data_IF_695222103458
#
_entry.id   IF_695222103458
#
_cell.length_a   1.000
_cell.length_b   1.000
_cell.length_c   1.000
_cell.angle_alpha   90.00
_cell.angle_beta   90.00
_cell.angle_gamma   90.00
#
_symmetry.space_group_name_H-M   'P 1'
#
loop_
_entity.id
_entity.type
_entity.pdbx_description
1 polymer ?
#
# COMPACT_ATOMS: atom_id res chain seq x y z
N UNK A 1 5.89 -21.95 -57.25
CA UNK A 1 5.99 -20.50 -56.62
C UNK A 1 5.95 -20.47 -55.14
N UNK A 2 6.73 -19.23 -54.92
CA UNK A 2 6.71 -18.47 -53.49
C UNK A 2 5.88 -17.38 -53.40
N UNK A 3 5.84 -17.40 -52.00
CA UNK A 3 5.33 -16.43 -51.56
C UNK A 3 4.20 -16.60 -50.57
N UNK A 4 3.93 -16.60 -49.13
CA UNK A 4 4.60 -15.42 -48.56
C UNK A 4 4.31 -15.94 -46.56
N UNK A 5 5.34 -15.23 -45.61
CA UNK A 5 4.90 -15.41 -44.57
C UNK A 5 3.81 -14.44 -43.90
N UNK A 6 3.31 -14.30 -42.38
CA UNK A 6 3.99 -13.86 -41.35
C UNK A 6 3.00 -13.99 -39.72
N UNK A 7 3.50 -13.79 -39.03
CA UNK A 7 3.13 -13.95 -37.50
C UNK A 7 1.90 -14.90 -37.19
N UNK A 8 1.66 -15.41 -36.28
CA UNK A 8 2.23 -15.70 -34.75
C UNK A 8 1.87 -14.01 -34.05
N UNK A 9 0.66 -14.72 -33.27
CA UNK A 9 -0.20 -13.50 -32.44
C UNK A 9 0.28 -14.41 -31.27
N UNK A 10 1.10 -14.47 -30.51
CA UNK A 10 1.82 -14.30 -28.94
C UNK A 10 0.49 -13.10 -28.21
N UNK A 11 0.10 -13.80 -27.45
CA UNK A 11 -0.37 -13.33 -26.25
C UNK A 11 -1.19 -14.53 -25.73
N UNK A 12 -0.76 -15.91 -25.32
CA UNK A 12 -1.58 -16.79 -24.70
C UNK A 12 -0.93 -16.14 -23.02
N UNK A 13 -1.93 -15.31 -22.56
CA UNK A 13 -1.48 -14.42 -21.39
C UNK A 13 -2.11 -15.71 -20.62
N UNK A 14 -0.63 -16.50 -19.81
CA UNK A 14 -0.69 -17.62 -19.08
C UNK A 14 -1.16 -16.78 -17.51
N UNK A 15 -2.07 -17.53 -16.81
CA UNK A 15 -2.43 -17.65 -15.46
C UNK A 15 -2.78 -16.61 -14.66
N UNK A 16 -4.16 -16.83 -14.92
CA UNK A 16 -4.76 -16.22 -13.73
C UNK A 16 -5.66 -17.76 -12.64
N UNK A 17 -4.43 -17.72 -11.79
CA UNK A 17 -4.35 -18.83 -11.47
C UNK A 17 -5.53 -18.47 -9.96
N UNK A 18 -6.34 -18.89 -9.76
CA UNK A 18 -7.06 -18.68 -8.31
C UNK A 18 -6.00 -18.22 -7.30
N UNK A 19 -6.22 -17.43 -6.74
CA UNK A 19 -6.06 -17.08 -5.55
C UNK A 19 -7.13 -16.93 -4.53
N UNK A 20 -7.81 -17.23 -4.12
CA UNK A 20 -9.09 -17.35 -3.41
C UNK A 20 -8.18 -18.21 -2.12
N UNK A 21 -8.18 -17.82 -1.18
CA UNK A 21 -7.37 -18.23 -0.36
C UNK A 21 -6.35 -16.67 0.44
N UNK A 22 -7.13 -16.84 1.81
CA UNK A 22 -5.86 -15.85 2.65
C UNK A 22 -5.35 -15.01 2.37
N UNK A 23 -5.99 -14.11 1.52
CA UNK A 23 -4.85 -12.79 1.64
C UNK A 23 -5.45 -12.12 2.70
N UNK A 24 -4.67 -12.46 3.83
CA UNK A 24 -4.34 -11.75 5.35
C UNK A 24 -3.86 -10.39 4.86
N UNK A 25 -4.91 -9.64 4.26
CA UNK A 25 -5.08 -7.94 3.85
C UNK A 25 -4.38 -6.78 4.67
N UNK A 26 -3.51 -6.49 4.22
CA UNK A 26 -2.40 -5.48 4.72
C UNK A 26 -3.38 -4.01 4.85
N UNK A 27 -4.35 -4.00 5.97
CA UNK A 27 -5.00 -2.67 6.38
C UNK A 27 -3.78 -2.48 7.50
N UNK A 28 -4.05 -1.19 7.30
CA UNK A 28 -3.15 -0.25 8.63
C UNK A 28 -3.91 -0.52 9.56
N UNK A 29 -5.17 -1.06 9.84
CA UNK A 29 -5.73 -2.25 11.12
C UNK A 29 -4.92 -3.55 11.05
N UNK A 30 -4.60 -4.17 10.50
CA UNK A 30 -3.22 -4.99 10.26
C UNK A 30 -2.29 -4.83 11.05
N UNK A 31 -1.57 -3.71 9.97
CA UNK A 31 -0.52 -3.03 11.66
C UNK A 31 -0.62 -3.11 12.52
N UNK A 32 -1.72 -2.24 12.85
CA UNK A 32 -2.38 -1.66 14.21
C UNK A 32 -2.57 -2.67 15.69
N UNK A 33 -3.17 -4.21 14.65
CA UNK A 33 -3.32 -4.97 15.59
C UNK A 33 -1.90 -5.99 16.17
N UNK A 34 -1.05 -6.30 15.09
CA UNK A 34 0.19 -6.28 15.20
C UNK A 34 1.12 -6.08 15.85
N UNK A 35 1.04 -4.19 15.75
CA UNK A 35 1.93 -3.57 16.36
C UNK A 35 1.19 -3.28 17.98
N UNK A 36 -0.11 -3.57 18.71
CA UNK A 36 -0.26 -3.70 19.26
C UNK A 36 0.30 -4.92 20.31
N UNK A 37 0.92 -5.39 20.04
CA UNK A 37 2.24 -6.50 20.96
C UNK A 37 3.27 -6.06 21.15
N UNK A 38 3.66 -5.11 20.04
CA UNK A 38 5.34 -4.60 19.93
C UNK A 38 4.98 -3.44 21.17
N UNK A 39 5.59 -3.39 22.33
CA UNK A 39 5.89 -2.52 23.02
C UNK A 39 6.25 -1.14 22.65
N UNK A 40 5.22 -0.12 22.92
CA UNK A 40 5.58 1.24 22.91
C UNK A 40 6.13 1.90 23.73
N UNK A 41 7.06 2.88 23.72
CA UNK A 41 7.24 3.65 22.21
C UNK A 41 8.63 2.65 21.57
N UNK A 42 7.79 2.71 20.05
CA UNK A 42 9.33 1.74 19.22
C UNK A 42 9.49 2.57 17.78
N UNK A 43 10.56 2.55 17.78
CA UNK A 43 11.18 3.21 16.22
C UNK A 43 10.83 2.29 15.21
N UNK A 44 11.08 2.46 13.89
CA UNK A 44 10.92 2.08 12.40
C UNK A 44 11.52 0.41 12.46
N UNK A 45 12.85 0.80 12.85
CA UNK A 45 13.57 -0.71 13.27
C UNK A 45 13.28 -1.32 14.47
N UNK A 46 13.01 -0.92 15.04
CA UNK A 46 12.46 -1.94 16.39
C UNK A 46 11.11 -2.63 15.73
N UNK A 47 10.17 -1.64 15.05
CA UNK A 47 9.05 -2.25 14.77
C UNK A 47 9.37 -3.32 13.46
N UNK A 48 10.57 -3.03 12.63
CA UNK A 48 10.56 -3.98 11.46
C UNK A 48 11.70 -5.24 12.34
N UNK A 49 12.54 -5.00 13.01
CA UNK A 49 13.45 -6.26 13.98
C UNK A 49 12.15 -6.92 14.69
N UNK A 50 10.93 -6.48 15.19
CA UNK A 50 9.44 -7.08 15.88
C UNK A 50 8.80 -7.58 14.39
N UNK A 51 8.46 -7.27 13.39
CA UNK A 51 7.39 -8.20 12.67
C UNK A 51 8.35 -9.41 11.17
N UNK A 52 9.62 -8.62 11.29
CA UNK A 52 11.04 -9.71 10.85
C UNK A 52 10.60 -11.43 10.12
N UNK A 53 9.68 -11.70 11.37
CA UNK A 53 9.28 -13.28 11.19
C UNK A 53 7.74 -13.25 10.78
N UNK A 54 7.07 -12.42 10.79
CA UNK A 54 5.78 -12.44 10.64
C UNK A 54 5.31 -12.12 9.20
N UNK A 55 5.70 -11.11 8.13
CA UNK A 55 5.51 -11.06 6.68
C UNK A 55 6.30 -10.27 6.09
N UNK A 56 6.65 -10.43 4.97
CA UNK A 56 7.49 -8.96 3.82
C UNK A 56 6.41 -8.05 3.83
N UNK A 57 5.25 -8.49 3.38
CA UNK A 57 4.38 -7.14 3.26
C UNK A 57 4.18 -6.52 4.65
N UNK A 58 4.17 -6.57 5.56
CA UNK A 58 4.33 -5.74 6.52
C UNK A 58 5.51 -4.97 6.54
N UNK A 59 6.74 -6.00 6.73
CA UNK A 59 7.83 -5.24 6.66
C UNK A 59 8.29 -4.56 5.49
N UNK A 60 7.30 -4.56 4.65
CA UNK A 60 7.50 -3.46 2.94
C UNK A 60 6.53 -2.55 3.98
N UNK A 61 5.48 -1.98 4.49
CA UNK A 61 4.88 -0.97 4.82
C UNK A 61 5.83 -0.20 5.60
N UNK A 62 6.44 -1.08 6.89
CA UNK A 62 6.77 -0.22 7.73
C UNK A 62 8.32 -0.13 7.54
N UNK A 63 8.80 -0.31 6.45
CA UNK A 63 9.48 -0.28 5.42
C UNK A 63 10.11 1.74 5.23
N UNK A 64 8.48 2.33 4.66
CA UNK A 64 8.38 3.37 3.99
C UNK A 64 7.92 4.55 4.92
N UNK A 65 7.79 3.74 6.31
CA UNK A 65 7.47 4.77 7.03
C UNK A 65 8.86 5.86 7.45
N UNK A 66 8.58 7.02 8.03
CA UNK A 66 9.86 7.38 8.40
C UNK A 66 10.51 7.24 9.66
N UNK A 67 11.70 7.43 9.75
CA UNK A 67 12.86 7.43 11.11
C UNK A 67 12.45 8.14 11.94
N UNK A 68 10.93 7.84 13.06
CA UNK A 68 10.47 8.94 14.06
C UNK A 68 10.26 7.27 15.12
N UNK A 69 10.15 8.39 16.36
CA UNK A 69 9.56 7.30 17.61
C UNK A 69 8.22 7.33 17.42
N UNK A 70 7.68 6.03 17.52
CA UNK A 70 5.96 5.67 17.61
C UNK A 70 5.80 5.79 19.19
N UNK A 71 4.70 6.76 19.51
CA UNK A 71 4.37 5.65 20.39
C UNK A 71 3.03 5.22 20.72
N UNK A 72 2.57 5.21 19.58
CA UNK A 72 1.20 4.47 19.81
C UNK A 72 1.15 3.50 18.49
N UNK A 73 0.41 2.67 18.14
CA UNK A 73 0.28 2.28 16.86
C UNK A 73 -0.57 2.72 15.97
N UNK A 74 -1.76 3.88 16.08
CA UNK A 74 -2.42 4.63 15.36
C UNK A 74 -1.16 5.66 14.59
N UNK A 75 0.29 6.04 15.11
CA UNK A 75 0.65 6.94 14.77
C UNK A 75 1.71 6.25 13.91
N UNK A 76 1.55 5.05 13.85
CA UNK A 76 2.52 4.43 12.57
C UNK A 76 1.79 4.33 11.52
N UNK A 77 0.29 3.94 11.84
CA UNK A 77 -0.80 4.11 10.78
C UNK A 77 -0.69 5.18 10.20
N UNK A 78 -0.55 6.14 10.64
CA UNK A 78 -1.07 8.03 10.19
C UNK A 78 0.19 8.34 9.49
N UNK A 79 1.33 7.67 10.00
CA UNK A 79 2.99 8.33 9.56
C UNK A 79 2.65 6.73 8.33
N UNK A 80 2.40 5.93 7.83
CA UNK A 80 2.38 5.06 6.63
C UNK A 80 1.48 6.12 5.90
N UNK A 81 0.73 6.49 6.31
CA UNK A 81 -0.42 7.28 5.13
C UNK A 81 0.09 8.68 4.90
N UNK A 82 0.83 9.51 5.63
CA UNK A 82 1.75 10.23 5.26
C UNK A 82 2.50 9.98 3.84
N UNK A 83 3.12 8.37 4.48
CA UNK A 83 4.37 8.42 3.10
C UNK A 83 3.47 7.84 1.74
N UNK A 84 2.37 7.70 1.87
CA UNK A 84 1.63 6.97 1.01
C UNK A 84 1.33 8.64 -0.05
N UNK A 85 0.69 9.99 0.96
CA UNK A 85 0.55 10.83 0.42
C UNK A 85 1.70 11.71 -0.40
N UNK A 86 3.00 11.44 0.00
CA UNK A 86 4.24 11.82 -0.64
C UNK A 86 4.19 11.10 -2.22
N UNK A 87 4.20 10.32 -2.25
CA UNK A 87 3.70 9.05 -3.58
C UNK A 87 2.89 10.03 -4.41
N UNK A 88 2.11 10.71 -3.90
CA UNK A 88 0.80 10.80 -4.65
C UNK A 88 0.53 12.84 -4.86
N UNK A 89 1.80 13.40 -4.29
CA UNK A 89 1.90 14.71 -4.07
C UNK A 89 2.22 15.35 -5.89
N UNK A 90 2.27 14.93 -6.85
CA UNK A 90 2.73 14.88 -8.38
C UNK A 90 1.25 14.55 -8.96
N UNK A 91 0.61 14.28 -8.32
CA UNK A 91 -1.14 14.27 -9.61
C UNK A 91 -1.39 15.57 -9.61
N UNK A 92 -2.29 15.38 -10.37
CA UNK A 92 -3.27 16.15 -10.78
C UNK A 92 -4.30 15.99 -10.01
N UNK A 93 -4.94 17.05 -8.59
CA UNK A 93 -6.21 16.73 -8.31
C UNK A 93 -7.08 18.03 -8.16
N UNK A 94 -8.52 17.54 -8.82
CA UNK A 94 -8.84 16.26 -7.48
C UNK A 94 -8.83 15.00 -8.49
N UNK A 95 -8.86 14.05 -7.46
CA UNK A 95 -8.46 12.52 -8.66
C UNK A 95 -9.63 11.66 -7.48
N UNK A 96 -10.04 10.35 -8.16
CA UNK A 96 -10.45 9.47 -7.43
C UNK A 96 -9.38 8.15 -6.91
N UNK A 97 -10.14 7.65 -6.30
CA UNK A 97 -9.25 6.41 -5.42
C UNK A 97 -8.64 5.28 -6.86
N UNK A 98 -9.08 5.39 -7.64
CA UNK A 98 -8.41 3.98 -8.35
C UNK A 98 -7.41 4.90 -9.44
N UNK A 99 -7.69 6.18 -9.63
CA UNK A 99 -6.65 6.88 -10.23
C UNK A 99 -4.99 7.06 -9.07
N UNK A 100 -5.40 7.08 -8.14
CA UNK A 100 -4.56 6.92 -7.09
C UNK A 100 -3.67 5.70 -7.11
N UNK A 101 -4.20 4.48 -6.37
CA UNK A 101 -3.82 3.33 -6.59
C UNK A 101 -2.94 3.08 -8.25
N UNK A 102 -3.45 3.45 -9.26
CA UNK A 102 -2.84 2.86 -10.02
C UNK A 102 -1.84 4.07 -10.63
N UNK A 103 -1.75 5.55 -10.11
CA UNK A 103 -0.57 5.72 -9.88
C UNK A 103 0.44 5.19 -9.37
N UNK A 104 -0.04 5.18 -7.86
CA UNK A 104 1.30 4.67 -6.75
C UNK A 104 1.87 3.52 -7.37
N UNK A 105 0.62 2.59 -7.93
CA UNK A 105 1.44 1.03 -8.69
C UNK A 105 2.49 1.67 -9.49
N UNK A 106 1.97 2.58 -10.52
CA UNK A 106 3.01 2.91 -11.63
C UNK A 106 4.24 3.52 -10.81
N UNK A 107 4.41 4.41 -9.97
CA UNK A 107 5.55 4.81 -9.40
C UNK A 107 6.32 3.92 -8.27
N UNK A 108 5.86 2.46 -8.75
CA UNK A 108 6.84 1.53 -8.26
C UNK A 108 6.35 1.83 -6.11
N UNK A 109 5.38 2.48 -6.11
CA UNK A 109 5.03 1.93 -4.51
C UNK A 109 4.72 0.86 -4.14
N UNK A 110 5.25 0.40 -3.09
CA UNK A 110 5.17 -1.23 -2.68
C UNK A 110 3.56 -1.75 -2.45
N UNK A 111 3.19 -2.62 -2.81
CA UNK A 111 1.90 -3.43 -2.63
C UNK A 111 0.73 -2.95 -1.52
N UNK A 112 1.57 -2.94 -0.31
CA UNK A 112 0.97 -2.61 0.90
C UNK A 112 0.14 -0.82 1.31
N UNK A 113 1.03 0.05 -0.36
CA UNK A 113 0.29 1.24 -0.09
C UNK A 113 -0.67 1.55 -1.57
N UNK A 114 -0.76 0.65 -2.01
CA UNK A 114 -1.42 0.35 -3.11
C UNK A 114 -2.73 -0.19 -2.63
N UNK A 115 -2.60 -1.31 -1.92
CA UNK A 115 -3.87 -1.89 -0.82
C UNK A 115 -4.17 -0.71 -0.24
N UNK A 116 -3.98 0.22 0.30
CA UNK A 116 -4.33 0.99 1.24
C UNK A 116 -5.26 1.92 0.30
N UNK A 117 -4.52 2.67 -0.77
CA UNK A 117 -5.34 3.23 -1.37
C UNK A 117 -6.96 2.45 -2.27
N UNK A 118 -6.34 1.79 -2.73
CA UNK A 118 -7.56 0.63 -2.60
C UNK A 118 -8.45 0.47 -1.80
N UNK A 119 -8.96 0.62 -0.84
CA UNK A 119 -9.52 0.39 0.72
C UNK A 119 -10.10 1.95 1.14
N UNK A 120 -9.74 3.06 0.70
CA UNK A 120 -10.32 4.51 1.30
C UNK A 120 -11.72 4.75 0.54
N UNK A 121 -12.63 5.16 1.02
CA UNK A 121 -13.71 5.24 0.15
C UNK A 121 -13.79 5.98 -1.38
N UNK A 122 -14.28 5.89 -2.16
CA UNK A 122 -14.40 5.76 -3.35
C UNK A 122 -15.13 7.67 -3.11
N UNK A 123 -13.74 8.59 -3.18
CA UNK A 123 -14.95 9.94 -3.09
C UNK A 123 -13.33 10.77 -4.31
N UNK A 124 -14.08 11.71 -4.15
CA UNK A 124 -12.84 13.04 -4.96
C UNK A 124 -11.87 13.10 -3.99
N UNK A 125 -11.16 13.23 -4.16
CA UNK A 125 -10.02 13.37 -3.15
C UNK A 125 -9.11 14.76 -3.84
N UNK A 126 -9.28 16.20 -2.97
CA UNK A 126 -9.15 17.35 -3.49
C UNK A 126 -7.18 17.86 -3.34
N UNK A 127 -6.82 16.84 -2.33
CA UNK A 127 -5.09 16.81 -2.00
C UNK A 127 -4.75 15.39 -2.00
N UNK A 128 -3.66 14.87 -1.51
CA UNK A 128 -2.76 13.97 -1.31
C UNK A 128 -3.10 13.82 0.21
N UNK A 129 -3.15 15.38 1.06
CA UNK A 129 -3.51 14.60 2.35
C UNK A 129 -4.62 14.36 3.28
N UNK A 130 -5.63 14.43 2.13
CA UNK A 130 -7.13 14.32 2.48
C UNK A 130 -7.38 12.73 1.89
N UNK A 131 -6.40 12.12 1.28
CA UNK A 131 -6.16 10.75 0.75
C UNK A 131 -5.49 10.00 2.13
N UNK A 132 -4.53 10.66 2.51
CA UNK A 132 -3.85 9.88 4.07
C UNK A 132 -4.42 10.19 5.01
N UNK A 133 -5.72 11.00 5.28
CA UNK A 133 -6.42 11.38 6.68
C UNK A 133 -7.35 10.24 5.74
N UNK A 134 -7.84 9.79 5.05
CA UNK A 134 -8.90 8.67 4.70
C UNK A 134 -8.59 7.43 5.30
N UNK A 135 -6.91 7.20 4.50
CA UNK A 135 -6.18 5.97 4.86
C UNK A 135 -6.17 5.56 6.32
N UNK A 136 -5.80 6.48 7.00
CA UNK A 136 -5.94 6.48 8.57
C UNK A 136 -7.26 6.66 9.19
N UNK A 137 -8.25 7.19 8.99
CA UNK A 137 -9.77 7.18 8.94
C UNK A 137 -10.57 5.90 9.04
N UNK A 138 -10.25 4.87 7.97
CA UNK A 138 -10.92 3.62 7.71
C UNK A 138 -10.72 2.88 9.11
N UNK A 139 -10.96 3.31 10.23
CA UNK A 139 -10.72 3.05 11.26
C UNK A 139 -12.37 3.62 12.38
N UNK A 140 -13.43 2.92 11.72
CA UNK A 140 -14.60 3.20 12.22
C UNK A 140 -15.67 2.23 11.80
#
# INVERSE_FOLDING_TARGET
MAVGAFLDALIDNRGATGFMGDTKLISPALLQRHLHKAGFPATRGELLAHVREESDRVIAALRELPDRRYSRPAEVSRAFAESVSGYLGDMSYPTRRDDLAGHAERQGAPWPVVEALRRIPDRRYDRPEAVAEAVAEEEK
#
